data_IF_319120534405
#
_entry.id   IF_319120534405
#
_cell.length_a   1.000
_cell.length_b   1.000
_cell.length_c   1.000
_cell.angle_alpha   90.00
_cell.angle_beta   90.00
_cell.angle_gamma   90.00
#
_symmetry.space_group_name_H-M   'P 1'
#
loop_
_entity.id
_entity.type
_entity.pdbx_description
1 polymer ?
#
# COMPACT_ATOMS: atom_id res chain seq x y z
N UNK A 1 -11.70 -17.33 -18.68
CA UNK A 1 -12.71 -18.70 -18.03
C UNK A 1 -14.39 -18.02 -18.63
N UNK A 2 -14.84 -19.17 -19.42
CA UNK A 2 -16.45 -18.61 -20.27
C UNK A 2 -17.31 -19.22 -19.38
N UNK A 3 -18.57 -18.07 -19.14
CA UNK A 3 -19.73 -18.38 -18.95
C UNK A 3 -20.13 -19.75 -18.80
N UNK A 4 -19.99 -21.08 -19.27
CA UNK A 4 -20.58 -21.74 -19.57
C UNK A 4 -19.40 -22.61 -18.52
N UNK A 5 -18.31 -22.86 -18.15
CA UNK A 5 -17.42 -22.97 -17.49
C UNK A 5 -17.68 -22.61 -15.85
N UNK A 6 -18.04 -21.48 -15.55
CA UNK A 6 -18.64 -20.83 -14.62
C UNK A 6 -20.01 -21.59 -14.27
N UNK A 7 -21.07 -22.06 -14.57
CA UNK A 7 -22.01 -22.73 -14.53
C UNK A 7 -21.69 -24.01 -14.42
N UNK A 8 -21.01 -24.62 -14.89
CA UNK A 8 -20.60 -26.09 -14.63
C UNK A 8 -19.77 -25.94 -12.99
N UNK A 9 -19.11 -25.18 -13.12
CA UNK A 9 -17.99 -25.21 -11.97
C UNK A 9 -19.27 -25.06 -10.74
N UNK A 10 -19.97 -23.80 -10.81
CA UNK A 10 -20.99 -23.86 -10.09
C UNK A 10 -22.11 -24.72 -9.54
N UNK A 11 -22.52 -25.57 -10.49
CA UNK A 11 -23.25 -26.70 -10.31
C UNK A 11 -22.55 -27.94 -9.67
N UNK A 12 -20.96 -27.88 -10.02
CA UNK A 12 -20.32 -29.13 -9.09
C UNK A 12 -19.99 -28.56 -7.70
N UNK A 13 -20.17 -27.41 -7.40
CA UNK A 13 -19.90 -26.58 -5.94
C UNK A 13 -20.98 -27.46 -5.11
N UNK A 14 -22.31 -27.43 -5.85
CA UNK A 14 -23.10 -27.02 -4.75
C UNK A 14 -23.49 -28.33 -3.97
N UNK A 15 -22.57 -29.49 -4.51
CA UNK A 15 -22.35 -31.25 -3.90
C UNK A 15 -20.89 -31.01 -3.28
N UNK A 16 -20.26 -30.08 -2.92
CA UNK A 16 -19.12 -30.51 -2.28
C UNK A 16 -19.58 -30.03 -0.64
N UNK A 17 -19.14 -31.21 -0.14
CA UNK A 17 -18.54 -31.65 1.70
C UNK A 17 -17.59 -30.19 2.08
N UNK A 18 -17.44 -29.94 2.53
CA UNK A 18 -16.65 -28.62 3.40
C UNK A 18 -15.27 -29.01 3.65
N UNK A 19 -15.36 -30.68 3.82
CA UNK A 19 -14.24 -31.46 3.95
C UNK A 19 -13.33 -31.23 1.99
N UNK A 20 -14.45 -31.33 0.91
CA UNK A 20 -14.07 -31.27 0.05
C UNK A 20 -13.30 -29.55 -0.78
N UNK A 21 -14.29 -28.73 -0.04
CA UNK A 21 -13.66 -27.47 -0.15
C UNK A 21 -12.56 -27.50 0.65
N UNK A 22 -12.21 -27.49 1.45
CA UNK A 22 -11.07 -27.64 2.49
C UNK A 22 -9.61 -27.88 1.80
N UNK A 23 -10.12 -29.56 1.13
CA UNK A 23 -8.81 -30.44 0.25
C UNK A 23 -8.60 -29.17 -1.13
N UNK A 24 -9.51 -28.69 -1.83
CA UNK A 24 -9.16 -27.96 -3.29
C UNK A 24 -9.06 -26.78 -2.55
N UNK A 25 -8.69 -26.23 -1.35
CA UNK A 25 -8.27 -24.73 -1.14
C UNK A 25 -6.84 -24.81 -0.74
N UNK A 26 -6.28 -26.01 0.26
CA UNK A 26 -5.19 -26.72 0.67
C UNK A 26 -4.24 -26.53 -0.78
N UNK A 27 -4.69 -27.30 -1.53
CA UNK A 27 -4.54 -27.72 -3.04
C UNK A 27 -4.07 -26.50 -4.13
N UNK A 28 -4.69 -25.36 -3.85
CA UNK A 28 -4.93 -24.63 -4.46
C UNK A 28 -3.74 -22.98 -3.84
N UNK A 29 -3.83 -23.48 -2.68
CA UNK A 29 -2.68 -22.61 -1.30
C UNK A 29 -1.40 -23.51 -1.83
N UNK A 30 -1.32 -24.33 -2.11
CA UNK A 30 0.07 -25.54 -2.41
C UNK A 30 0.82 -24.84 -3.51
N UNK A 31 -0.12 -24.87 -4.59
CA UNK A 31 0.47 -24.42 -5.81
C UNK A 31 0.83 -22.92 -5.97
N UNK A 32 0.31 -21.96 -5.12
CA UNK A 32 0.30 -20.77 -4.92
C UNK A 32 1.84 -20.15 -4.38
N UNK A 33 1.89 -20.87 -3.06
CA UNK A 33 2.99 -21.24 -2.39
C UNK A 33 4.59 -21.68 -3.41
N UNK A 34 4.31 -22.74 -3.91
CA UNK A 34 5.42 -23.10 -5.45
C UNK A 34 5.72 -21.78 -6.20
N UNK A 35 4.46 -21.73 -6.89
CA UNK A 35 4.52 -20.22 -8.07
C UNK A 35 4.98 -19.32 -7.48
N UNK A 36 5.00 -18.71 -6.04
CA UNK A 36 5.93 -18.00 -5.94
C UNK A 36 7.12 -17.83 -5.19
N UNK A 37 7.49 -19.09 -4.35
CA UNK A 37 8.70 -19.57 -4.83
C UNK A 37 9.55 -19.66 -5.80
N UNK A 38 9.64 -19.95 -6.85
CA UNK A 38 10.17 -20.09 -7.89
C UNK A 38 9.96 -18.69 -8.60
N UNK A 39 9.11 -17.82 -8.46
CA UNK A 39 9.16 -16.30 -8.96
C UNK A 39 10.10 -15.58 -8.22
N UNK A 40 10.06 -15.49 -6.78
CA UNK A 40 11.04 -15.12 -6.01
C UNK A 40 12.57 -15.58 -6.26
N UNK A 41 12.17 -16.62 -6.90
CA UNK A 41 13.76 -16.87 -7.46
C UNK A 41 14.47 -16.93 -8.65
N UNK A 42 13.97 -15.81 -9.65
CA UNK A 42 13.96 -14.58 -10.80
C UNK A 42 14.17 -13.14 -10.35
N UNK A 43 14.52 -12.61 -11.65
CA UNK A 43 14.53 -11.19 -11.63
C UNK A 43 13.24 -10.89 -11.54
N UNK A 44 13.02 -10.15 -10.54
CA UNK A 44 11.07 -10.44 -10.62
C UNK A 44 10.53 -8.91 -10.45
N UNK A 45 11.63 -7.53 -10.09
CA UNK A 45 11.23 -6.58 -10.08
C UNK A 45 10.83 -6.18 -11.78
N UNK A 46 11.08 -6.19 -13.02
CA UNK A 46 10.90 -6.21 -14.27
C UNK A 46 9.38 -6.31 -14.40
N UNK A 47 9.16 -7.83 -14.15
CA UNK A 47 7.61 -8.04 -13.97
C UNK A 47 6.82 -7.58 -13.04
N UNK A 48 6.82 -7.33 -11.94
CA UNK A 48 6.52 -6.17 -11.11
C UNK A 48 6.14 -4.94 -11.40
N UNK A 49 7.12 -3.91 -11.76
CA UNK A 49 6.90 -3.03 -12.61
C UNK A 49 5.92 -2.86 -13.84
N UNK A 50 5.87 -3.86 -14.79
CA UNK A 50 4.96 -3.74 -15.65
C UNK A 50 3.55 -4.01 -15.00
N UNK A 51 3.21 -5.02 -14.31
CA UNK A 51 2.22 -5.32 -13.81
C UNK A 51 1.82 -4.35 -12.76
N UNK A 52 2.20 -3.50 -12.36
CA UNK A 52 2.30 -1.93 -12.17
C UNK A 52 1.28 -0.55 -13.15
N UNK A 53 2.54 -1.05 -13.76
CA UNK A 53 2.24 0.19 -15.24
C UNK A 53 0.93 -0.68 -15.99
N UNK A 54 0.71 -1.49 -16.47
CA UNK A 54 -0.56 -2.53 -17.08
C UNK A 54 -1.65 -2.44 -15.76
N UNK A 55 -1.28 -2.18 -15.09
CA UNK A 55 -2.90 -2.16 -14.25
C UNK A 55 -3.84 -3.04 -13.45
N UNK A 56 -4.23 -4.30 -14.42
CA UNK A 56 -4.38 -5.07 -14.10
C UNK A 56 -4.54 -5.94 -12.90
N UNK A 57 -3.30 -6.25 -12.67
CA UNK A 57 -2.37 -7.01 -11.57
C UNK A 57 -1.80 -6.44 -10.60
N UNK A 58 -2.26 -4.76 -10.46
CA UNK A 58 -1.68 -4.12 -9.44
C UNK A 58 -1.92 -4.76 -8.18
N UNK A 59 -3.35 -5.23 -7.86
CA UNK A 59 -3.38 -6.29 -6.49
C UNK A 59 -2.46 -7.38 -6.30
N UNK A 60 -2.28 -7.98 -7.16
CA UNK A 60 -1.40 -9.05 -6.74
C UNK A 60 -0.10 -8.61 -6.77
N UNK A 61 0.65 -7.49 -7.14
CA UNK A 61 1.72 -6.90 -6.95
C UNK A 61 1.88 -6.72 -5.09
N UNK A 62 0.20 -5.77 -4.88
CA UNK A 62 0.73 -5.20 -3.62
C UNK A 62 0.52 -6.18 -2.59
N UNK A 63 -0.43 -7.56 -3.05
CA UNK A 63 -0.22 -8.62 -1.93
C UNK A 63 0.78 -9.37 -2.05
N UNK A 64 1.50 -9.78 -3.00
CA UNK A 64 3.01 -10.44 -2.70
C UNK A 64 4.26 -9.34 -1.86
N UNK A 65 3.82 -7.89 -2.11
CA UNK A 65 4.17 -6.85 -1.46
C UNK A 65 4.48 -6.82 0.17
N UNK A 66 3.03 -6.95 0.31
CA UNK A 66 2.36 -6.85 1.77
C UNK A 66 2.96 -8.83 2.39
N UNK A 67 3.06 -9.78 1.64
CA UNK A 67 3.44 -10.64 2.06
C UNK A 67 4.74 -11.14 2.49
N UNK A 68 5.60 -10.46 1.61
CA UNK A 68 7.12 -10.76 1.55
C UNK A 68 7.72 -9.79 2.29
N UNK A 69 7.13 -8.47 2.29
CA UNK A 69 8.03 -7.42 2.58
C UNK A 69 9.01 -7.49 3.91
N UNK A 70 8.10 -8.64 5.01
CA UNK A 70 8.71 -8.74 6.57
C UNK A 70 10.17 -9.40 6.12
N UNK A 71 10.25 -10.34 5.02
CA UNK A 71 11.45 -11.61 4.82
C UNK A 71 12.21 -10.86 3.84
N UNK A 72 11.62 -10.05 3.05
CA UNK A 72 13.09 -9.92 1.84
C UNK A 72 12.29 -8.42 1.64
N UNK A 73 12.47 -7.41 2.51
CA UNK A 73 12.24 -6.27 2.61
C UNK A 73 12.79 -5.17 1.23
N UNK A 74 14.47 -5.92 1.12
CA UNK A 74 15.41 -4.91 0.17
C UNK A 74 14.40 -5.73 -1.46
N UNK A 75 13.75 -6.27 -1.68
CA UNK A 75 13.83 -6.87 -3.14
C UNK A 75 12.69 -6.15 -3.37
N UNK A 76 11.83 -5.62 -2.98
CA UNK A 76 10.34 -4.75 -3.05
C UNK A 76 11.06 -3.20 -2.68
N UNK A 77 11.82 -2.56 -1.76
CA UNK A 77 12.18 -1.23 -1.63
C UNK A 77 12.21 -0.43 -3.20
N UNK A 78 12.87 -1.12 -4.06
CA UNK A 78 13.15 -0.53 -5.22
C UNK A 78 11.21 -0.12 -6.37
N UNK A 79 10.51 -0.38 -5.44
CA UNK A 79 9.07 -0.43 -6.12
C UNK A 79 8.51 0.29 -5.57
N UNK A 80 9.07 1.06 -3.88
CA UNK A 80 8.25 2.41 -3.75
C UNK A 80 7.73 3.42 -4.57
N UNK A 81 8.44 4.10 -5.78
CA UNK A 81 8.17 5.10 -6.30
C UNK A 81 7.53 4.34 -7.31
N UNK A 82 7.38 3.07 -7.99
CA UNK A 82 5.63 2.54 -8.60
C UNK A 82 5.12 2.72 -8.12
N UNK A 83 4.66 2.11 -6.62
CA UNK A 83 3.22 1.85 -5.45
C UNK A 83 2.85 3.31 -5.21
N UNK A 84 3.75 4.42 -4.90
CA UNK A 84 2.95 5.67 -4.35
C UNK A 84 1.70 6.22 -4.99
N UNK A 85 2.14 6.14 -6.65
CA UNK A 85 0.92 7.05 -7.43
C UNK A 85 -0.09 6.35 -6.56
N UNK A 86 -0.36 4.93 -6.59
CA UNK A 86 -1.59 4.29 -5.77
C UNK A 86 -2.18 4.50 -4.45
N UNK A 87 -1.03 5.35 -3.41
CA UNK A 87 -1.96 5.38 -2.69
C UNK A 87 -2.18 6.71 -2.37
N UNK A 88 -1.96 7.03 -3.23
CA UNK A 88 -3.00 8.63 -3.66
C UNK A 88 -4.38 8.52 -3.83
N UNK A 89 -4.60 7.73 -3.93
CA UNK A 89 -6.16 7.28 -4.08
C UNK A 89 -6.75 6.92 -2.56
N UNK A 90 -7.91 7.29 -2.52
CA UNK A 90 -8.80 6.99 -1.28
C UNK A 90 -9.70 5.69 -1.69
N UNK A 91 -9.86 5.13 -2.91
CA UNK A 91 -10.13 4.06 -2.93
C UNK A 91 -9.40 2.50 -2.53
N UNK A 92 -10.06 1.52 -3.31
CA UNK A 92 -9.05 0.19 -2.66
C UNK A 92 -7.74 0.23 -3.58
N UNK A 93 -7.44 0.37 -4.26
CA UNK A 93 -5.73 0.73 -4.81
C UNK A 93 -5.25 1.17 -3.92
N UNK A 94 -5.17 2.83 -3.30
CA UNK A 94 -4.87 3.27 -1.85
C UNK A 94 -4.75 2.28 -0.46
N UNK A 95 -5.83 2.05 -0.39
CA UNK A 95 -5.95 0.64 0.77
C UNK A 95 -4.78 -0.37 0.48
N UNK A 96 -5.03 -1.08 -0.82
CA UNK A 96 -3.62 -2.30 -0.60
C UNK A 96 -2.65 -1.43 -0.93
N UNK A 97 -1.99 -0.29 -1.63
CA UNK A 97 -0.85 -0.24 -1.65
C UNK A 97 0.02 0.69 -0.87
N UNK A 98 -0.85 1.15 0.17
CA UNK A 98 -0.19 2.34 1.58
C UNK A 98 -0.16 0.58 2.28
N UNK A 99 -1.03 -0.73 2.59
CA UNK A 99 -0.93 -1.80 3.28
C UNK A 99 0.67 -1.99 3.24
N UNK A 100 0.87 -2.59 1.82
CA UNK A 100 1.92 -2.88 0.76
C UNK A 100 3.43 -1.83 1.38
N UNK A 101 3.14 -0.32 1.59
CA UNK A 101 4.01 0.19 1.88
C UNK A 101 4.12 0.23 3.01
N UNK A 102 3.74 0.16 3.96
CA UNK A 102 3.21 -0.28 5.92
C UNK A 102 4.42 -1.73 6.01
N UNK A 103 3.95 -2.81 5.07
CA UNK A 103 4.72 -3.76 5.48
C UNK A 103 6.10 -3.30 4.98
N UNK A 104 6.43 -2.46 4.27
CA UNK A 104 8.21 -2.69 3.55
C UNK A 104 8.36 -1.83 4.89
N UNK A 105 8.00 -1.12 5.84
CA UNK A 105 8.09 -0.36 7.46
C UNK A 105 8.64 -0.98 8.09
N UNK A 106 9.67 -0.71 8.22
CA UNK A 106 10.44 -1.23 9.85
C UNK A 106 10.04 -0.40 10.58
N UNK A 107 9.75 -0.65 11.95
CA UNK A 107 9.17 -0.27 12.79
C UNK A 107 10.62 0.70 13.46
N UNK A 108 10.57 2.37 13.54
CA UNK A 108 11.58 3.32 13.30
C UNK A 108 12.43 3.52 12.13
N UNK A 109 12.28 3.22 11.06
CA UNK A 109 13.19 3.52 10.31
C UNK A 109 12.37 4.35 8.79
N UNK A 110 12.46 5.37 8.49
CA UNK A 110 11.58 6.35 7.39
C UNK A 110 12.10 5.50 6.15
N UNK A 111 11.32 5.56 5.39
CA UNK A 111 11.24 5.13 4.18
C UNK A 111 11.85 6.14 3.74
N UNK A 112 13.42 6.46 3.01
CA UNK A 112 14.41 7.45 2.30
C UNK A 112 13.56 7.88 1.47
N UNK A 113 12.83 6.69 0.47
CA UNK A 113 12.58 6.70 -0.70
C UNK A 113 11.10 7.85 -0.83
N UNK A 114 10.37 8.05 0.12
CA UNK A 114 9.11 8.13 0.51
C UNK A 114 9.46 9.97 -0.29
N UNK A 115 10.42 10.06 1.44
CA UNK A 115 10.89 11.73 0.92
C UNK A 115 10.58 12.50 -0.29
N UNK A 116 11.73 12.13 -1.03
CA UNK A 116 11.32 12.94 -2.64
C UNK A 116 9.88 12.60 -3.34
N UNK A 117 9.20 11.74 -3.32
CA UNK A 117 7.94 11.59 -3.95
C UNK A 117 6.72 12.64 -3.26
N UNK A 118 6.67 12.59 -1.96
CA UNK A 118 6.16 13.33 -0.71
C UNK A 118 6.63 14.82 -0.84
N UNK A 119 7.91 15.48 -1.43
CA UNK A 119 8.01 16.85 -1.46
C UNK A 119 7.71 16.88 -2.92
N UNK A 120 7.14 16.32 -3.92
CA UNK A 120 6.96 16.30 -5.63
C UNK A 120 5.26 16.43 -5.66
N UNK A 121 4.90 15.86 -4.76
CA UNK A 121 3.15 15.60 -4.15
C UNK A 121 2.75 17.13 -3.70
N UNK A 122 3.48 17.68 -2.92
CA UNK A 122 3.22 18.99 -1.56
C UNK A 122 3.77 19.77 -2.67
N UNK A 123 4.39 19.85 -3.72
CA UNK A 123 4.43 21.19 -4.80
C UNK A 123 3.28 20.99 -5.94
N UNK A 124 2.62 19.93 -6.06
CA UNK A 124 2.47 19.50 -7.53
C UNK A 124 0.86 19.54 -7.28
N UNK A 125 0.26 18.83 -6.15
CA UNK A 125 -0.69 18.44 -5.51
C UNK A 125 -1.35 19.58 -4.95
N UNK A 126 -1.09 19.98 -4.04
CA UNK A 126 -1.25 20.73 -2.91
C UNK A 126 -2.18 21.27 -2.58
N UNK A 127 -3.08 21.33 -3.92
CA UNK A 127 -4.78 21.83 -3.84
C UNK A 127 -5.47 20.33 -3.92
N UNK A 128 -5.20 19.34 -3.83
CA UNK A 128 -5.90 18.51 -4.71
C UNK A 128 -6.31 17.90 -3.00
N UNK A 129 -7.40 17.79 -2.18
CA UNK A 129 -8.08 17.41 -1.00
C UNK A 129 -7.90 15.76 -0.87
N UNK A 130 -8.18 15.30 -1.82
CA UNK A 130 -8.31 13.79 -2.05
C UNK A 130 -6.63 13.40 -2.34
N UNK A 131 -6.03 13.80 -2.69
CA UNK A 131 -4.39 13.39 -2.56
C UNK A 131 -3.49 13.58 -1.72
N UNK A 132 -4.40 15.06 -0.97
CA UNK A 132 -3.82 15.31 0.44
C UNK A 132 -4.20 14.64 1.88
N UNK A 133 -5.22 14.40 1.62
CA UNK A 133 -5.64 13.33 2.91
C UNK A 133 -5.24 12.08 2.65
N UNK A 134 -5.74 11.55 1.40
CA UNK A 134 -4.77 10.13 1.00
C UNK A 134 -3.08 9.92 1.16
N UNK A 135 -2.35 11.10 1.30
CA UNK A 135 -1.28 11.72 1.42
C UNK A 135 -0.95 11.34 3.16
N UNK A 136 -1.69 12.05 3.83
CA UNK A 136 -1.78 11.73 5.14
C UNK A 136 -2.21 10.36 6.02
N UNK A 137 -3.00 9.69 5.18
CA UNK A 137 -3.09 8.78 5.71
C UNK A 137 -1.86 7.11 5.48
N UNK A 138 -1.73 7.84 4.24
CA UNK A 138 0.00 7.15 4.21
C UNK A 138 1.16 6.90 4.63
N UNK A 139 1.30 8.85 5.52
CA UNK A 139 2.12 9.31 6.63
C UNK A 139 1.78 8.20 7.78
N UNK A 140 0.60 8.65 8.45
CA UNK A 140 0.28 7.65 9.36
C UNK A 140 0.70 5.87 9.35
N UNK A 141 -0.14 5.46 8.31
CA UNK A 141 0.23 4.41 8.20
C UNK A 141 1.64 3.68 8.13
N UNK A 142 3.03 4.24 7.45
CA UNK A 142 3.66 4.09 7.47
C UNK A 142 4.49 4.69 8.46
N UNK A 143 4.21 5.61 9.73
CA UNK A 143 4.71 6.11 10.77
C UNK A 143 5.76 7.05 10.75
N UNK A 144 5.64 7.88 9.54
CA UNK A 144 6.66 9.21 9.36
C UNK A 144 6.30 9.99 9.45
N UNK A 145 6.41 10.46 11.20
CA UNK A 145 6.29 11.78 11.71
C UNK A 145 6.99 13.07 11.14
N UNK A 146 8.26 12.84 10.68
CA UNK A 146 8.68 14.04 10.00
C UNK A 146 7.94 14.64 8.58
N UNK A 147 7.95 13.54 7.65
CA UNK A 147 6.96 13.71 6.71
C UNK A 147 5.81 14.36 6.84
N UNK A 148 4.73 13.84 7.93
CA UNK A 148 3.74 14.14 8.37
C UNK A 148 3.64 15.67 8.63
N UNK A 149 4.93 15.89 9.29
CA UNK A 149 5.01 17.19 9.64
C UNK A 149 4.87 18.76 9.03
N UNK A 150 5.80 17.56 7.55
CA UNK A 150 5.95 18.54 6.82
C UNK A 150 4.11 18.23 5.28
N UNK A 151 3.95 17.43 5.85
CA UNK A 151 2.40 17.31 4.92
C UNK A 151 1.38 18.54 5.71
N UNK A 152 1.52 18.83 6.83
CA UNK A 152 0.89 19.74 8.00
C UNK A 152 0.88 20.98 7.76
N UNK A 153 2.51 21.33 7.22
CA UNK A 153 2.64 22.43 7.07
C UNK A 153 2.25 22.72 5.61
N UNK A 154 2.31 22.27 4.31
CA UNK A 154 2.21 22.46 3.35
C UNK A 154 0.60 22.60 3.76
N UNK A 155 0.07 22.25 4.14
CA UNK A 155 -2.01 21.38 3.87
C UNK A 155 -1.73 23.27 4.69
N UNK A 156 -1.99 23.76 5.65
CA UNK A 156 -2.05 24.98 6.30
C UNK A 156 -1.90 26.21 5.61
N UNK A 157 -0.58 26.06 4.42
CA UNK A 157 -0.44 27.00 3.65
C UNK A 157 -0.95 26.77 2.30
N UNK A 158 -1.92 26.04 1.76
CA UNK A 158 -2.30 25.69 0.83
C UNK A 158 -3.30 26.60 0.26
N UNK A 159 -3.38 27.13 -0.73
CA UNK A 159 -4.48 28.07 -1.43
C UNK A 159 -5.41 27.19 -1.12
N UNK A 160 -6.00 26.50 -1.31
CA UNK A 160 -7.36 25.90 -0.81
C UNK A 160 -7.83 25.72 0.35
N UNK A 161 -9.25 25.54 0.04
CA UNK A 161 -9.71 25.82 2.23
C UNK A 161 -9.84 24.44 2.05
N UNK A 162 -10.50 23.34 1.70
CA UNK A 162 -10.68 22.09 1.77
C UNK A 162 -9.25 21.07 2.54
N UNK A 163 -8.26 21.89 1.69
CA UNK A 163 -6.79 21.22 2.46
C UNK A 163 -6.47 22.09 3.33
N UNK A 164 -7.15 23.40 3.96
CA UNK A 164 -6.72 23.74 4.87
C UNK A 164 -6.85 23.04 6.18
N UNK A 165 -8.05 22.89 6.18
CA UNK A 165 -8.81 22.14 6.94
C UNK A 165 -8.53 20.92 7.56
N UNK A 166 -7.74 19.78 6.99
CA UNK A 166 -7.74 18.47 6.58
C UNK A 166 -6.26 18.35 7.43
N UNK A 167 -5.74 19.09 8.68
CA UNK A 167 -4.83 19.22 9.71
C UNK A 167 -5.74 19.10 11.13
N UNK A 168 -6.72 19.72 11.12
CA UNK A 168 -8.29 19.35 11.91
C UNK A 168 -8.03 17.78 12.41
N UNK A 169 -8.30 17.33 11.01
CA UNK A 169 -8.69 16.07 11.17
C UNK A 169 -7.32 15.21 11.64
N UNK A 170 -6.72 15.56 11.44
CA UNK A 170 -5.00 14.52 12.11
C UNK A 170 -4.15 15.32 13.19
N UNK A 171 -5.03 15.50 14.48
CA UNK A 171 -4.63 16.34 15.73
C UNK A 171 -2.93 15.79 16.11
N UNK A 172 -2.16 16.80 16.29
CA UNK A 172 -1.14 16.62 17.03
C UNK A 172 -0.64 16.08 18.40
N UNK A 173 -1.77 16.19 18.94
CA UNK A 173 -2.20 15.74 20.34
C UNK A 173 -1.59 14.00 20.40
N UNK A 174 -1.43 12.97 19.46
CA UNK A 174 -1.39 11.65 18.96
C UNK A 174 -0.19 11.58 18.79
N UNK A 175 0.98 12.20 18.45
CA UNK A 175 2.42 12.06 18.07
C UNK A 175 3.01 13.12 18.73
N UNK A 176 3.77 13.20 19.85
CA UNK A 176 4.06 15.02 19.92
C UNK A 176 5.83 14.74 19.35
N UNK A 177 6.21 15.88 19.07
CA UNK A 177 7.45 15.88 18.12
C UNK A 177 8.93 15.58 19.07
N UNK A 178 9.67 14.60 18.12
CA UNK A 178 10.68 14.13 19.14
C UNK A 178 11.79 14.78 20.64
N UNK A 179 11.10 15.77 20.45
CA UNK A 179 12.28 17.31 21.37
C UNK A 179 10.64 17.79 22.21
N UNK A 180 9.52 17.05 21.97
CA UNK A 180 9.01 17.41 23.26
C UNK A 180 9.29 17.01 24.88
N UNK A 181 9.54 17.92 25.65
CA UNK A 181 9.77 17.65 26.77
C UNK A 181 9.02 17.18 27.21
N UNK A 182 9.01 15.60 28.06
CA UNK A 182 7.87 14.74 28.33
C UNK A 182 7.77 15.17 29.64
N UNK A 183 6.34 15.61 29.86
CA UNK A 183 6.17 16.48 31.54
C UNK A 183 5.74 15.06 32.30
N UNK A 184 6.63 15.24 33.71
CA UNK A 184 6.65 14.36 34.47
C UNK A 184 5.46 13.77 35.05
#
# INVERSE_FOLDING_TARGET
MGRREWAKWWESVTEWTPEDVWTDFLGKRRKYERVKEELLGTDLLPVLRKALADGDSSYAVFSLVEEEAGDRPELFRELVPDLYPYTLSLGPPGIFSRRALRALSRPGTPHAELAPLVAATLRDEVTDVFAMRALAMLLEDVNDLTLLARWREAALTSPDEDVRELPDEYPESEYPPPDAPQEP
#
